data_IF_148883536132
#
_entry.id   IF_148883536132
#
_cell.length_a   1.000
_cell.length_b   1.000
_cell.length_c   1.000
_cell.angle_alpha   90.00
_cell.angle_beta   90.00
_cell.angle_gamma   90.00
#
_symmetry.space_group_name_H-M   'P 1'
#
loop_
_entity.id
_entity.type
_entity.pdbx_description
1 polymer ?
2 non-polymer ?
3 non-polymer ?
4 water ?
#
# COMPACT_ATOMS: atom_id res chain seq x y z
N UNK A 1 -8.07 31.17 -13.92
CA UNK A 1 -9.10 30.34 -14.61
C UNK A 1 -10.41 30.48 -13.87
N UNK A 2 -11.34 29.54 -14.10
CA UNK A 2 -12.64 29.60 -13.44
C UNK A 2 -12.51 29.55 -11.92
N UNK A 3 -13.47 30.16 -11.25
CA UNK A 3 -13.49 30.18 -9.79
C UNK A 3 -14.06 28.85 -9.25
N UNK A 4 -13.64 28.50 -8.04
CA UNK A 4 -14.09 27.27 -7.38
C UNK A 4 -14.21 27.51 -5.88
N UNK A 5 -15.24 26.96 -5.26
CA UNK A 5 -15.38 27.08 -3.82
C UNK A 5 -14.22 26.25 -3.26
N UNK A 6 -13.84 26.48 -2.01
CA UNK A 6 -12.74 25.73 -1.43
C UNK A 6 -13.07 24.23 -1.38
N UNK A 7 -14.36 23.89 -1.26
CA UNK A 7 -14.77 22.50 -1.20
C UNK A 7 -14.60 21.75 -2.53
N UNK A 8 -14.92 22.40 -3.64
CA UNK A 8 -14.74 21.77 -4.95
C UNK A 8 -13.25 21.51 -5.14
N UNK A 9 -12.42 22.45 -4.69
CA UNK A 9 -10.97 22.29 -4.82
C UNK A 9 -10.53 21.07 -4.02
N UNK A 10 -10.95 21.02 -2.76
CA UNK A 10 -10.58 19.89 -1.91
C UNK A 10 -10.99 18.56 -2.50
N UNK A 11 -12.24 18.44 -2.95
CA UNK A 11 -12.71 17.19 -3.53
C UNK A 11 -11.98 16.85 -4.83
N UNK A 12 -11.60 17.89 -5.57
CA UNK A 12 -10.86 17.70 -6.82
C UNK A 12 -9.49 17.08 -6.52
N UNK A 13 -8.85 17.55 -5.46
CA UNK A 13 -7.53 17.06 -5.06
C UNK A 13 -7.64 15.63 -4.50
N UNK A 14 -8.75 15.31 -3.84
CA UNK A 14 -8.95 13.97 -3.32
C UNK A 14 -9.03 13.02 -4.51
N UNK A 15 -9.78 13.42 -5.54
CA UNK A 15 -9.92 12.60 -6.72
C UNK A 15 -8.58 12.32 -7.39
N UNK A 16 -7.69 13.31 -7.40
CA UNK A 16 -6.37 13.15 -8.00
C UNK A 16 -5.54 12.11 -7.26
N UNK A 17 -5.61 12.14 -5.93
CA UNK A 17 -4.84 11.19 -5.12
C UNK A 17 -5.32 9.77 -5.39
N UNK A 18 -6.62 9.59 -5.47
CA UNK A 18 -7.19 8.28 -5.71
C UNK A 18 -6.83 7.75 -7.10
N UNK A 19 -6.89 8.62 -8.11
CA UNK A 19 -6.56 8.23 -9.48
C UNK A 19 -5.09 7.83 -9.60
N UNK A 20 -4.21 8.57 -8.93
CA UNK A 20 -2.78 8.27 -8.98
C UNK A 20 -2.46 6.94 -8.29
N UNK A 21 -3.42 6.45 -7.49
CA UNK A 21 -3.23 5.18 -6.78
C UNK A 21 -3.98 4.04 -7.44
N UNK A 22 -4.75 4.32 -8.48
CA UNK A 22 -5.49 3.29 -9.19
C UNK A 22 -4.49 2.34 -9.84
N UNK A 23 -4.59 1.03 -9.54
CA UNK A 23 -3.65 0.05 -10.11
C UNK A 23 -3.53 0.13 -11.63
N UNK A 24 -4.67 0.14 -12.33
CA UNK A 24 -4.66 0.22 -13.78
C UNK A 24 -4.00 1.52 -14.25
N UNK A 25 -4.47 2.66 -13.77
CA UNK A 25 -3.90 3.96 -14.16
C UNK A 25 -2.44 4.09 -13.75
N UNK A 26 -2.11 3.61 -12.56
CA UNK A 26 -0.73 3.70 -12.06
C UNK A 26 0.25 3.03 -13.02
N UNK A 27 -0.14 1.87 -13.56
CA UNK A 27 0.73 1.16 -14.48
C UNK A 27 0.93 1.97 -15.76
N UNK A 28 -0.15 2.53 -16.30
CA UNK A 28 -0.04 3.33 -17.52
C UNK A 28 0.74 4.62 -17.30
N UNK A 29 0.63 5.21 -16.10
CA UNK A 29 1.37 6.43 -15.81
C UNK A 29 2.87 6.14 -15.78
N UNK A 30 3.21 4.95 -15.30
CA UNK A 30 4.61 4.54 -15.15
C UNK A 30 5.23 3.90 -16.39
N UNK A 31 4.46 3.09 -17.09
CA UNK A 31 4.94 2.37 -18.26
C UNK A 31 4.47 2.96 -19.58
N UNK A 32 5.42 3.47 -20.36
CA UNK A 32 5.13 4.05 -21.67
C UNK A 32 5.75 3.13 -22.71
N UNK A 33 5.09 2.95 -23.84
CA UNK A 33 5.62 2.08 -24.88
C UNK A 33 5.80 2.82 -26.20
N UNK A 34 6.96 2.61 -26.82
CA UNK A 34 7.26 3.24 -28.10
C UNK A 34 6.83 2.29 -29.22
N UNK A 35 7.81 1.77 -29.96
CA UNK A 35 7.52 0.84 -31.03
C UNK A 35 8.35 -0.39 -30.74
N UNK A 36 9.47 -0.17 -30.06
CA UNK A 36 10.37 -1.25 -29.72
C UNK A 36 10.95 -1.01 -28.33
N UNK A 37 10.60 0.13 -27.75
CA UNK A 37 11.10 0.50 -26.42
C UNK A 37 10.01 0.59 -25.36
N UNK A 38 10.36 0.20 -24.14
CA UNK A 38 9.45 0.27 -23.00
C UNK A 38 10.12 1.23 -22.03
N UNK A 39 9.44 2.31 -21.68
CA UNK A 39 10.01 3.30 -20.76
C UNK A 39 9.25 3.33 -19.44
N UNK A 40 9.92 2.84 -18.39
CA UNK A 40 9.35 2.78 -17.05
C UNK A 40 9.93 3.86 -16.14
N UNK A 41 9.09 4.84 -15.81
CA UNK A 41 9.51 5.96 -14.96
C UNK A 41 10.85 6.50 -15.47
N UNK A 42 10.97 6.64 -16.79
CA UNK A 42 12.20 7.17 -17.36
C UNK A 42 13.22 6.15 -17.84
N UNK A 43 13.26 5.00 -17.19
CA UNK A 43 14.22 3.94 -17.55
C UNK A 43 13.75 3.26 -18.84
N UNK A 44 14.60 3.30 -19.86
CA UNK A 44 14.26 2.72 -21.15
C UNK A 44 14.76 1.28 -21.33
N UNK A 45 13.90 0.44 -21.89
CA UNK A 45 14.23 -0.96 -22.14
C UNK A 45 13.88 -1.30 -23.58
N UNK A 46 14.79 -1.99 -24.26
CA UNK A 46 14.57 -2.39 -25.64
C UNK A 46 13.88 -3.74 -25.69
N UNK A 47 12.86 -3.86 -26.52
CA UNK A 47 12.12 -5.11 -26.67
C UNK A 47 12.81 -5.99 -27.69
N UNK A 48 13.60 -6.96 -27.22
CA UNK A 48 14.30 -7.85 -28.12
C UNK A 48 13.87 -9.31 -27.95
N UNK A 49 12.60 -9.50 -27.66
CA UNK A 49 12.07 -10.85 -27.47
C UNK A 49 10.58 -10.78 -27.19
N UNK A 50 10.09 -11.73 -26.39
CA UNK A 50 8.68 -11.76 -26.05
C UNK A 50 8.45 -11.13 -24.67
N UNK A 51 7.19 -10.88 -24.33
CA UNK A 51 6.85 -10.28 -23.04
C UNK A 51 5.94 -11.20 -22.24
N UNK A 52 6.32 -11.46 -21.00
CA UNK A 52 5.55 -12.32 -20.13
C UNK A 52 5.06 -11.52 -18.92
N UNK A 53 4.02 -12.01 -18.27
CA UNK A 53 3.48 -11.32 -17.10
C UNK A 53 3.21 -12.25 -15.93
N UNK A 54 3.71 -11.87 -14.76
CA UNK A 54 3.48 -12.63 -13.55
C UNK A 54 2.95 -11.62 -12.53
N UNK A 55 1.66 -11.70 -12.23
CA UNK A 55 1.02 -10.78 -11.30
C UNK A 55 0.55 -11.49 -10.04
N UNK A 56 0.73 -10.83 -8.90
CA UNK A 56 0.33 -11.37 -7.61
C UNK A 56 -0.13 -10.27 -6.68
N UNK A 57 -1.30 -10.46 -6.08
CA UNK A 57 -1.84 -9.46 -5.17
C UNK A 57 -3.29 -9.19 -5.50
N UNK A 58 -3.93 -8.38 -4.68
CA UNK A 58 -5.33 -8.03 -4.87
C UNK A 58 -5.62 -7.29 -6.17
N UNK A 59 -4.62 -6.61 -6.72
CA UNK A 59 -4.81 -5.86 -7.96
C UNK A 59 -4.11 -6.53 -9.16
N UNK A 60 -3.76 -7.80 -9.00
CA UNK A 60 -3.08 -8.55 -10.05
C UNK A 60 -3.74 -8.41 -11.42
N UNK A 61 -5.05 -8.65 -11.48
CA UNK A 61 -5.77 -8.56 -12.75
C UNK A 61 -5.82 -7.15 -13.31
N UNK A 62 -6.06 -6.16 -12.45
CA UNK A 62 -6.11 -4.79 -12.94
C UNK A 62 -4.75 -4.35 -13.48
N UNK A 63 -3.67 -4.70 -12.78
CA UNK A 63 -2.34 -4.32 -13.24
C UNK A 63 -2.01 -5.05 -14.54
N UNK A 64 -2.35 -6.34 -14.60
CA UNK A 64 -2.12 -7.16 -15.79
C UNK A 64 -2.87 -6.61 -17.00
N UNK A 65 -4.09 -6.16 -16.77
CA UNK A 65 -4.92 -5.61 -17.84
C UNK A 65 -4.25 -4.40 -18.48
N UNK A 66 -3.60 -3.58 -17.66
CA UNK A 66 -2.91 -2.39 -18.16
C UNK A 66 -1.77 -2.79 -19.09
N UNK A 67 -1.00 -3.80 -18.69
CA UNK A 67 0.12 -4.26 -19.51
C UNK A 67 -0.37 -4.80 -20.85
N UNK A 68 -1.45 -5.57 -20.85
CA UNK A 68 -1.99 -6.14 -22.09
C UNK A 68 -2.54 -5.05 -23.01
N UNK A 69 -2.95 -3.92 -22.44
CA UNK A 69 -3.50 -2.84 -23.26
C UNK A 69 -2.42 -2.04 -23.99
N UNK A 70 -1.17 -2.20 -23.58
CA UNK A 70 -0.09 -1.45 -24.23
C UNK A 70 1.01 -2.36 -24.79
N UNK A 71 0.91 -3.65 -24.53
CA UNK A 71 1.91 -4.60 -25.02
C UNK A 71 1.29 -5.97 -25.31
N UNK A 72 1.82 -6.64 -26.33
CA UNK A 72 1.34 -7.98 -26.68
C UNK A 72 2.04 -8.95 -25.75
N UNK A 73 1.26 -9.64 -24.93
CA UNK A 73 1.82 -10.60 -23.97
C UNK A 73 1.76 -12.04 -24.46
N UNK A 74 2.92 -12.66 -24.55
CA UNK A 74 3.02 -14.05 -25.00
C UNK A 74 2.22 -14.94 -24.08
N UNK A 75 2.38 -14.75 -22.78
CA UNK A 75 1.67 -15.54 -21.79
C UNK A 75 2.00 -15.04 -20.39
N UNK A 76 1.25 -15.54 -19.39
CA UNK A 76 1.48 -15.13 -18.03
C UNK A 76 0.42 -15.65 -17.08
N UNK A 77 0.50 -15.23 -15.82
CA UNK A 77 -0.46 -15.66 -14.82
C UNK A 77 -0.72 -14.52 -13.83
N UNK A 78 -1.95 -14.43 -13.36
CA UNK A 78 -2.35 -13.42 -12.40
C UNK A 78 -3.00 -14.13 -11.22
N UNK A 79 -2.40 -14.02 -10.05
CA UNK A 79 -2.91 -14.66 -8.84
C UNK A 79 -3.53 -13.62 -7.92
N UNK A 80 -4.83 -13.76 -7.67
CA UNK A 80 -5.54 -12.80 -6.83
C UNK A 80 -6.53 -13.48 -5.88
N UNK A 81 -7.19 -12.70 -5.04
CA UNK A 81 -8.15 -13.21 -4.08
C UNK A 81 -9.42 -13.75 -4.73
N UNK A 82 -10.14 -14.60 -4.00
CA UNK A 82 -11.38 -15.18 -4.49
C UNK A 82 -12.38 -14.05 -4.68
N UNK A 83 -12.99 -14.00 -5.87
CA UNK A 83 -13.96 -12.96 -6.16
C UNK A 83 -13.37 -11.83 -6.99
N UNK A 84 -12.05 -11.64 -6.90
CA UNK A 84 -11.37 -10.58 -7.63
C UNK A 84 -11.20 -10.92 -9.12
N UNK A 85 -11.62 -12.14 -9.47
CA UNK A 85 -11.53 -12.63 -10.84
C UNK A 85 -11.14 -11.71 -11.98
N UNK A 86 -12.10 -11.30 -12.78
CA UNK A 86 -11.84 -10.44 -13.94
C UNK A 86 -10.91 -11.10 -14.96
N UNK A 87 -11.51 -11.59 -16.04
CA UNK A 87 -10.80 -12.28 -17.11
C UNK A 87 -9.80 -11.42 -17.88
N UNK A 88 -8.78 -12.07 -18.44
CA UNK A 88 -7.74 -11.39 -19.21
C UNK A 88 -7.62 -12.02 -20.61
N UNK A 89 -7.00 -11.29 -21.53
CA UNK A 89 -6.84 -11.76 -22.90
C UNK A 89 -5.85 -12.89 -23.10
N UNK A 90 -4.64 -12.74 -22.57
CA UNK A 90 -3.63 -13.78 -22.73
C UNK A 90 -2.97 -14.20 -21.42
N UNK A 91 -3.54 -13.75 -20.31
CA UNK A 91 -3.01 -14.08 -19.00
C UNK A 91 -3.99 -14.94 -18.21
N UNK A 92 -3.53 -16.10 -17.77
CA UNK A 92 -4.35 -17.02 -17.02
C UNK A 92 -4.61 -16.45 -15.64
N UNK A 93 -5.85 -16.59 -15.15
CA UNK A 93 -6.20 -16.07 -13.84
C UNK A 93 -6.47 -17.17 -12.81
N UNK A 94 -5.88 -17.01 -11.63
CA UNK A 94 -6.04 -17.95 -10.55
C UNK A 94 -6.40 -17.21 -9.26
N UNK A 95 -7.46 -17.64 -8.59
CA UNK A 95 -7.86 -17.02 -7.33
C UNK A 95 -7.36 -17.91 -6.21
N UNK A 96 -6.64 -17.33 -5.25
CA UNK A 96 -6.09 -18.12 -4.16
C UNK A 96 -6.45 -17.63 -2.78
N UNK A 97 -5.99 -18.35 -1.76
CA UNK A 97 -6.28 -17.99 -0.39
C UNK A 97 -5.56 -16.79 0.17
N UNK A 98 -6.26 -16.06 1.05
CA UNK A 98 -5.75 -14.89 1.72
C UNK A 98 -6.75 -14.52 2.82
N UNK A 99 -6.26 -14.16 4.02
CA UNK A 99 -4.87 -14.04 4.46
C UNK A 99 -4.13 -15.35 4.71
N UNK A 100 -4.82 -16.48 4.55
CA UNK A 100 -4.19 -17.78 4.76
C UNK A 100 -4.04 -18.47 3.42
N UNK A 101 -2.80 -18.86 3.08
CA UNK A 101 -2.53 -19.54 1.81
C UNK A 101 -3.18 -20.92 1.71
N UNK A 102 -3.58 -21.28 0.49
CA UNK A 102 -4.18 -22.59 0.25
C UNK A 102 -3.52 -23.21 -0.98
N UNK A 103 -4.04 -24.34 -1.44
CA UNK A 103 -3.45 -25.01 -2.59
C UNK A 103 -3.42 -24.18 -3.86
N UNK A 104 -4.34 -23.23 -4.00
CA UNK A 104 -4.37 -22.39 -5.18
C UNK A 104 -3.18 -21.43 -5.17
N UNK A 105 -2.74 -21.05 -3.97
CA UNK A 105 -1.59 -20.15 -3.83
C UNK A 105 -0.37 -20.86 -4.41
N UNK A 106 -0.25 -22.14 -4.08
CA UNK A 106 0.86 -22.95 -4.56
C UNK A 106 0.74 -23.12 -6.06
N UNK A 107 -0.49 -23.38 -6.53
CA UNK A 107 -0.74 -23.56 -7.96
C UNK A 107 -0.29 -22.30 -8.69
N UNK A 108 -0.58 -21.14 -8.10
CA UNK A 108 -0.19 -19.88 -8.72
C UNK A 108 1.31 -19.75 -8.82
N UNK A 109 2.01 -20.04 -7.71
CA UNK A 109 3.46 -19.95 -7.69
C UNK A 109 4.07 -20.92 -8.71
N UNK A 110 3.54 -22.14 -8.76
CA UNK A 110 4.04 -23.13 -9.71
C UNK A 110 3.84 -22.65 -11.13
N UNK A 111 2.69 -22.01 -11.38
CA UNK A 111 2.40 -21.48 -12.70
C UNK A 111 3.43 -20.40 -13.05
N UNK A 112 3.80 -19.59 -12.06
CA UNK A 112 4.78 -18.53 -12.29
C UNK A 112 6.16 -19.11 -12.61
N UNK A 113 6.56 -20.16 -11.89
CA UNK A 113 7.87 -20.77 -12.15
C UNK A 113 7.91 -21.35 -13.55
N UNK A 114 6.78 -21.95 -13.96
CA UNK A 114 6.67 -22.54 -15.28
C UNK A 114 6.94 -21.49 -16.34
N UNK A 115 6.36 -20.30 -16.14
CA UNK A 115 6.54 -19.20 -17.07
C UNK A 115 7.99 -18.72 -17.11
N UNK A 116 8.63 -18.66 -15.95
CA UNK A 116 10.02 -18.22 -15.86
C UNK A 116 10.97 -19.26 -16.42
N UNK A 117 10.52 -20.51 -16.48
CA UNK A 117 11.35 -21.56 -17.02
C UNK A 117 11.38 -21.41 -18.54
N UNK A 118 10.26 -20.95 -19.09
CA UNK A 118 10.10 -20.76 -20.53
C UNK A 118 10.70 -19.44 -21.04
N UNK A 119 10.69 -18.40 -20.21
CA UNK A 119 11.24 -17.10 -20.63
C UNK A 119 12.76 -17.21 -20.84
N UNK A 120 13.23 -16.64 -21.94
CA UNK A 120 14.65 -16.68 -22.28
C UNK A 120 15.43 -15.43 -21.87
N UNK A 121 16.75 -15.50 -21.97
CA UNK A 121 17.60 -14.38 -21.59
C UNK A 121 17.32 -13.11 -22.39
N UNK A 122 16.56 -13.24 -23.49
CA UNK A 122 16.26 -12.08 -24.32
C UNK A 122 14.80 -11.63 -24.20
N UNK A 123 14.04 -12.27 -23.30
CA UNK A 123 12.65 -11.91 -23.10
C UNK A 123 12.50 -10.98 -21.90
N UNK A 124 11.37 -10.29 -21.83
CA UNK A 124 11.09 -9.38 -20.73
C UNK A 124 9.97 -9.99 -19.89
N UNK A 125 10.14 -9.96 -18.57
CA UNK A 125 9.13 -10.49 -17.66
C UNK A 125 8.67 -9.44 -16.67
N UNK A 126 7.39 -9.05 -16.77
CA UNK A 126 6.81 -8.08 -15.86
C UNK A 126 6.36 -8.79 -14.60
N UNK A 127 6.76 -8.28 -13.44
CA UNK A 127 6.35 -8.85 -12.16
C UNK A 127 5.48 -7.75 -11.56
N UNK A 128 4.18 -8.01 -11.43
CA UNK A 128 3.24 -7.03 -10.90
C UNK A 128 2.85 -7.39 -9.47
N UNK A 129 3.27 -6.56 -8.52
CA UNK A 129 3.02 -6.82 -7.11
C UNK A 129 2.09 -5.84 -6.40
N UNK A 130 1.14 -6.38 -5.65
CA UNK A 130 0.19 -5.58 -4.87
C UNK A 130 -0.06 -6.27 -3.54
N UNK A 131 -0.97 -5.70 -2.74
CA UNK A 131 -1.27 -6.26 -1.43
C UNK A 131 -1.78 -7.68 -1.41
N UNK A 132 -1.40 -8.41 -0.36
CA UNK A 132 -1.84 -9.79 -0.22
C UNK A 132 -0.98 -10.84 -0.93
N UNK A 133 0.09 -10.39 -1.57
CA UNK A 133 0.96 -11.30 -2.29
C UNK A 133 1.61 -12.42 -1.48
N UNK A 134 1.77 -12.23 -0.18
CA UNK A 134 2.41 -13.27 0.64
C UNK A 134 1.61 -14.56 0.74
N UNK A 135 0.30 -14.43 0.99
CA UNK A 135 -0.57 -15.60 1.12
C UNK A 135 -1.06 -16.10 -0.24
N UNK A 136 -1.33 -15.17 -1.15
CA UNK A 136 -1.83 -15.51 -2.47
C UNK A 136 -0.80 -16.16 -3.38
N UNK A 137 0.47 -15.88 -3.12
CA UNK A 137 1.56 -16.39 -3.95
C UNK A 137 2.63 -17.04 -3.08
N UNK A 138 2.55 -18.36 -2.94
CA UNK A 138 3.51 -19.07 -2.11
C UNK A 138 3.79 -20.50 -2.55
N UNK A 139 5.04 -20.91 -2.35
CA UNK A 139 5.50 -22.24 -2.70
C UNK A 139 6.60 -22.59 -1.69
N UNK A 140 6.29 -23.45 -0.71
CA UNK A 140 7.24 -23.87 0.32
C UNK A 140 8.47 -24.57 -0.25
N UNK A 141 9.59 -24.52 0.48
CA UNK A 141 10.82 -25.16 0.06
C UNK A 141 10.65 -26.67 0.06
N UNK A 142 11.65 -27.41 -0.41
CA UNK A 142 11.55 -28.87 -0.50
C UNK A 142 11.21 -29.57 0.81
N UNK A 143 10.28 -30.53 0.72
CA UNK A 143 9.86 -31.29 1.87
C UNK A 143 8.89 -30.57 2.79
N UNK A 144 8.72 -29.27 2.58
CA UNK A 144 7.82 -28.49 3.43
C UNK A 144 6.44 -28.35 2.79
N UNK A 145 5.42 -28.77 3.54
CA UNK A 145 4.05 -28.69 3.06
C UNK A 145 3.40 -27.38 3.48
N UNK A 146 2.33 -27.01 2.79
CA UNK A 146 1.62 -25.79 3.12
C UNK A 146 1.19 -25.85 4.57
N UNK A 147 0.89 -27.06 5.04
CA UNK A 147 0.47 -27.23 6.42
C UNK A 147 1.64 -27.04 7.38
N UNK A 148 2.85 -27.39 6.93
CA UNK A 148 4.03 -27.20 7.76
C UNK A 148 4.25 -25.70 7.91
N UNK A 149 4.02 -24.97 6.83
CA UNK A 149 4.18 -23.52 6.84
C UNK A 149 3.22 -22.89 7.85
N UNK A 150 1.95 -23.30 7.78
CA UNK A 150 0.94 -22.78 8.69
C UNK A 150 1.33 -22.99 10.15
N UNK A 151 1.73 -24.22 10.49
CA UNK A 151 2.10 -24.53 11.86
C UNK A 151 3.29 -23.67 12.31
N UNK A 152 4.24 -23.47 11.41
CA UNK A 152 5.42 -22.66 11.73
C UNK A 152 5.01 -21.22 11.98
N UNK A 153 4.27 -20.64 11.04
CA UNK A 153 3.82 -19.26 11.17
C UNK A 153 2.98 -19.08 12.44
N UNK A 154 2.23 -20.12 12.81
CA UNK A 154 1.39 -20.06 14.01
C UNK A 154 2.20 -20.06 15.30
N UNK A 155 3.27 -20.85 15.33
CA UNK A 155 4.11 -20.91 16.52
C UNK A 155 4.88 -19.60 16.69
N UNK A 156 5.11 -18.91 15.57
CA UNK A 156 5.81 -17.64 15.61
C UNK A 156 4.93 -16.59 16.28
N UNK A 157 3.65 -16.57 15.91
CA UNK A 157 2.70 -15.63 16.48
C UNK A 157 2.38 -16.02 17.92
N UNK A 158 2.02 -17.28 18.12
CA UNK A 158 1.69 -17.78 19.45
C UNK A 158 2.72 -17.40 20.51
N UNK A 159 3.99 -17.36 20.13
CA UNK A 159 5.05 -17.03 21.06
C UNK A 159 5.42 -15.56 21.03
N UNK A 160 4.62 -14.76 20.33
CA UNK A 160 4.90 -13.34 20.24
C UNK A 160 6.24 -13.06 19.61
N UNK A 161 6.27 -13.02 18.28
CA UNK A 161 7.50 -12.75 17.55
C UNK A 161 7.37 -11.47 16.74
N UNK A 162 8.44 -10.69 16.69
CA UNK A 162 8.42 -9.45 15.93
C UNK A 162 8.14 -9.77 14.46
N UNK A 163 7.40 -8.89 13.80
CA UNK A 163 7.03 -9.10 12.40
C UNK A 163 8.18 -9.31 11.42
N UNK A 164 9.30 -8.63 11.62
CA UNK A 164 10.43 -8.79 10.71
C UNK A 164 11.15 -10.11 10.95
N UNK A 165 11.06 -10.63 12.18
CA UNK A 165 11.69 -11.89 12.54
C UNK A 165 10.89 -13.04 11.93
N UNK A 166 9.59 -12.80 11.77
CA UNK A 166 8.69 -13.79 11.19
C UNK A 166 8.90 -13.83 9.69
N UNK A 167 9.20 -12.66 9.12
CA UNK A 167 9.45 -12.55 7.69
C UNK A 167 10.77 -13.24 7.37
N UNK A 168 11.72 -13.15 8.29
CA UNK A 168 13.02 -13.78 8.11
C UNK A 168 12.88 -15.29 8.02
N UNK A 169 12.09 -15.86 8.93
CA UNK A 169 11.87 -17.29 8.94
C UNK A 169 11.08 -17.70 7.70
N UNK A 170 9.98 -17.00 7.42
CA UNK A 170 9.16 -17.32 6.25
C UNK A 170 9.92 -17.20 4.93
N UNK A 171 10.75 -16.17 4.82
CA UNK A 171 11.53 -15.98 3.59
C UNK A 171 12.50 -17.15 3.36
N UNK A 172 12.94 -17.79 4.44
CA UNK A 172 13.88 -18.91 4.32
C UNK A 172 13.27 -20.30 4.18
N UNK A 173 11.96 -20.37 3.96
CA UNK A 173 11.29 -21.66 3.75
C UNK A 173 10.31 -21.52 2.59
N UNK A 174 10.57 -20.52 1.76
CA UNK A 174 9.76 -20.26 0.59
C UNK A 174 10.65 -20.24 -0.65
N UNK A 175 10.16 -20.82 -1.75
CA UNK A 175 10.94 -20.85 -2.97
C UNK A 175 10.81 -19.59 -3.82
N UNK A 176 9.91 -18.69 -3.44
CA UNK A 176 9.74 -17.47 -4.23
C UNK A 176 9.95 -16.14 -3.47
N UNK A 177 9.87 -16.19 -2.16
CA UNK A 177 10.06 -15.00 -1.35
C UNK A 177 11.54 -14.71 -1.11
N UNK A 178 11.84 -13.56 -0.53
CA UNK A 178 13.23 -13.20 -0.26
C UNK A 178 14.07 -13.06 -1.51
N UNK A 179 13.49 -12.45 -2.54
CA UNK A 179 14.20 -12.24 -3.79
C UNK A 179 14.39 -13.48 -4.66
N UNK A 180 13.89 -14.63 -4.21
CA UNK A 180 14.05 -15.86 -4.98
C UNK A 180 13.33 -15.89 -6.31
N UNK A 181 12.19 -15.19 -6.40
CA UNK A 181 11.46 -15.16 -7.68
C UNK A 181 12.34 -14.43 -8.69
N UNK A 182 12.93 -13.32 -8.28
CA UNK A 182 13.79 -12.54 -9.18
C UNK A 182 15.00 -13.35 -9.62
N UNK A 183 15.49 -14.25 -8.76
CA UNK A 183 16.65 -15.06 -9.11
C UNK A 183 16.32 -16.05 -10.22
N UNK A 184 15.03 -16.30 -10.44
CA UNK A 184 14.58 -17.23 -11.47
C UNK A 184 14.38 -16.60 -12.84
N UNK A 185 14.51 -15.28 -12.92
CA UNK A 185 14.33 -14.58 -14.20
C UNK A 185 15.60 -14.64 -15.03
N UNK A 186 15.53 -15.31 -16.18
CA UNK A 186 16.69 -15.46 -17.06
C UNK A 186 16.92 -14.23 -17.93
N UNK A 187 15.86 -13.49 -18.21
CA UNK A 187 16.01 -12.31 -19.04
C UNK A 187 15.97 -11.00 -18.26
N UNK A 188 15.14 -10.07 -18.72
CA UNK A 188 15.00 -8.78 -18.05
C UNK A 188 13.74 -8.77 -17.20
N UNK A 189 13.90 -8.45 -15.93
CA UNK A 189 12.76 -8.39 -15.04
C UNK A 189 12.34 -6.95 -14.73
N UNK A 190 11.09 -6.62 -15.04
CA UNK A 190 10.56 -5.29 -14.74
C UNK A 190 9.49 -5.48 -13.69
N UNK A 191 9.79 -5.07 -12.46
CA UNK A 191 8.87 -5.22 -11.34
C UNK A 191 8.12 -3.95 -11.03
N UNK A 192 6.79 -4.03 -11.05
CA UNK A 192 5.95 -2.88 -10.75
C UNK A 192 5.26 -3.17 -9.42
N UNK A 193 5.49 -2.32 -8.43
CA UNK A 193 4.94 -2.53 -7.10
C UNK A 193 4.03 -1.41 -6.60
N UNK A 194 2.99 -1.79 -5.87
CA UNK A 194 2.05 -0.84 -5.27
C UNK A 194 2.24 -1.05 -3.77
N UNK A 195 2.46 0.04 -3.04
CA UNK A 195 2.70 -0.06 -1.61
C UNK A 195 1.61 0.43 -0.68
N UNK A 196 1.18 -0.44 0.23
CA UNK A 196 0.18 -0.08 1.22
C UNK A 196 0.88 -0.06 2.57
N UNK A 197 2.21 0.10 2.53
CA UNK A 197 3.03 0.14 3.74
C UNK A 197 3.60 1.55 3.97
N UNK A 198 3.34 2.11 5.13
CA UNK A 198 3.85 3.44 5.46
C UNK A 198 5.38 3.37 5.43
N UNK A 199 5.99 4.22 4.60
CA UNK A 199 7.45 4.20 4.50
C UNK A 199 7.91 3.49 3.25
N UNK A 200 7.04 2.66 2.68
CA UNK A 200 7.33 1.93 1.46
C UNK A 200 8.53 0.99 1.45
N UNK A 201 8.71 0.24 2.53
CA UNK A 201 9.81 -0.72 2.61
C UNK A 201 9.42 -1.92 1.77
N UNK A 202 10.10 -2.10 0.63
CA UNK A 202 9.80 -3.18 -0.29
C UNK A 202 10.03 -4.60 0.26
N UNK A 203 10.92 -4.73 1.23
CA UNK A 203 11.22 -6.03 1.83
C UNK A 203 10.00 -6.70 2.43
N UNK A 204 9.05 -5.88 2.88
CA UNK A 204 7.84 -6.39 3.52
C UNK A 204 6.70 -6.73 2.56
N UNK A 205 6.55 -5.94 1.49
CA UNK A 205 5.48 -6.17 0.53
C UNK A 205 5.56 -7.54 -0.15
N UNK A 206 4.56 -8.38 0.12
CA UNK A 206 4.47 -9.73 -0.43
C UNK A 206 5.70 -10.54 -0.03
N UNK A 207 6.42 -10.06 0.97
CA UNK A 207 7.62 -10.72 1.46
C UNK A 207 8.82 -10.58 0.52
N UNK A 208 8.84 -9.46 -0.20
CA UNK A 208 9.92 -9.14 -1.12
C UNK A 208 10.45 -10.26 -2.01
N UNK A 209 9.62 -10.80 -2.91
CA UNK A 209 10.05 -11.87 -3.81
C UNK A 209 11.07 -11.41 -4.87
N UNK A 210 11.18 -10.10 -5.09
CA UNK A 210 12.12 -9.57 -6.08
C UNK A 210 13.13 -8.57 -5.50
N UNK A 211 13.21 -8.48 -4.18
CA UNK A 211 14.16 -7.56 -3.56
C UNK A 211 15.12 -8.34 -2.67
N UNK A 212 16.28 -7.75 -2.41
CA UNK A 212 17.28 -8.40 -1.57
C UNK A 212 16.73 -8.70 -0.18
N UNK A 213 17.30 -9.72 0.44
CA UNK A 213 16.96 -10.13 1.79
C UNK A 213 18.27 -10.39 2.53
N UNK A 214 18.69 -9.44 3.39
CA UNK A 214 19.93 -9.57 4.15
C UNK A 214 19.93 -10.66 5.21
N UNK A 215 18.77 -11.09 5.67
CA UNK A 215 18.71 -12.13 6.70
C UNK A 215 19.25 -13.46 6.15
N UNK A 216 19.68 -14.33 7.07
CA UNK A 216 20.25 -15.61 6.69
C UNK A 216 19.58 -16.78 7.38
N UNK A 217 20.01 -18.00 7.01
CA UNK A 217 19.48 -19.22 7.61
C UNK A 217 19.84 -19.20 9.09
N UNK A 218 21.02 -18.66 9.39
CA UNK A 218 21.48 -18.57 10.77
C UNK A 218 20.55 -17.65 11.57
N UNK A 219 20.13 -16.55 10.95
CA UNK A 219 19.21 -15.62 11.61
C UNK A 219 17.89 -16.33 11.88
N UNK A 220 17.43 -17.11 10.90
CA UNK A 220 16.18 -17.85 11.05
C UNK A 220 16.23 -18.86 12.19
N UNK A 221 17.36 -19.56 12.32
CA UNK A 221 17.50 -20.54 13.38
C UNK A 221 17.55 -19.85 14.74
N UNK A 222 18.34 -18.79 14.84
CA UNK A 222 18.47 -18.03 16.08
C UNK A 222 17.08 -17.62 16.56
N UNK A 223 16.27 -17.13 15.64
CA UNK A 223 14.92 -16.67 15.92
C UNK A 223 14.03 -17.79 16.46
N UNK A 224 14.03 -18.94 15.79
CA UNK A 224 13.20 -20.05 16.22
C UNK A 224 13.61 -20.52 17.61
N UNK A 225 14.91 -20.51 17.88
CA UNK A 225 15.43 -20.93 19.17
C UNK A 225 15.12 -19.88 20.24
N UNK A 226 15.34 -18.61 19.90
CA UNK A 226 15.09 -17.51 20.82
C UNK A 226 13.67 -17.56 21.39
N UNK A 227 12.73 -18.05 20.61
CA UNK A 227 11.34 -18.15 21.04
C UNK A 227 10.95 -19.57 21.39
N UNK A 228 11.96 -20.39 21.66
CA UNK A 228 11.78 -21.79 22.04
C UNK A 228 10.75 -22.56 21.21
N UNK A 229 10.78 -22.39 19.90
CA UNK A 229 9.87 -23.10 19.02
C UNK A 229 10.65 -23.89 17.98
N UNK A 230 11.98 -23.82 18.08
CA UNK A 230 12.86 -24.54 17.17
C UNK A 230 12.56 -26.03 17.15
N UNK A 231 12.27 -26.58 18.33
CA UNK A 231 11.96 -28.00 18.44
C UNK A 231 10.47 -28.24 18.22
N UNK A 232 9.68 -27.17 18.30
CA UNK A 232 8.24 -27.28 18.10
C UNK A 232 7.80 -27.26 16.64
N UNK A 233 8.59 -26.62 15.80
CA UNK A 233 8.25 -26.56 14.37
C UNK A 233 8.42 -27.94 13.74
N UNK A 234 7.72 -28.22 12.64
CA UNK A 234 7.85 -29.53 12.01
C UNK A 234 9.31 -29.86 11.65
N UNK A 235 9.60 -31.16 11.57
CA UNK A 235 10.94 -31.62 11.26
C UNK A 235 11.41 -31.09 9.92
N UNK A 236 10.50 -31.01 8.95
CA UNK A 236 10.83 -30.54 7.62
C UNK A 236 11.39 -29.11 7.63
N UNK A 237 10.93 -28.29 8.58
CA UNK A 237 11.41 -26.92 8.67
C UNK A 237 12.83 -26.91 9.22
N UNK A 238 13.07 -27.66 10.29
CA UNK A 238 14.41 -27.72 10.86
C UNK A 238 15.38 -28.29 9.82
N UNK A 239 14.93 -29.32 9.11
CA UNK A 239 15.79 -29.95 8.11
C UNK A 239 16.17 -29.02 6.97
N UNK A 240 15.21 -28.27 6.45
CA UNK A 240 15.52 -27.36 5.36
C UNK A 240 16.49 -26.28 5.81
N UNK A 241 16.30 -25.80 7.04
CA UNK A 241 17.16 -24.76 7.57
C UNK A 241 18.56 -25.29 7.85
N UNK A 242 18.66 -26.52 8.37
CA UNK A 242 19.96 -27.13 8.64
C UNK A 242 20.69 -27.30 7.30
N UNK A 243 19.95 -27.69 6.27
CA UNK A 243 20.54 -27.85 4.95
C UNK A 243 21.08 -26.50 4.47
N UNK A 244 20.33 -25.44 4.76
CA UNK A 244 20.76 -24.11 4.38
C UNK A 244 22.03 -23.72 5.11
N UNK A 245 22.12 -24.12 6.37
CA UNK A 245 23.30 -23.83 7.17
C UNK A 245 24.51 -24.57 6.62
N UNK A 246 24.27 -25.75 6.06
CA UNK A 246 25.36 -26.54 5.48
C UNK A 246 25.70 -26.06 4.08
N UNK A 247 24.88 -25.16 3.54
CA UNK A 247 25.13 -24.65 2.20
C UNK A 247 24.61 -25.55 1.10
N UNK A 248 23.72 -26.47 1.46
CA UNK A 248 23.15 -27.40 0.48
C UNK A 248 22.03 -26.76 -0.34
N UNK A 249 21.44 -25.70 0.18
CA UNK A 249 20.38 -25.00 -0.52
C UNK A 249 20.75 -23.52 -0.61
N UNK A 250 20.31 -22.86 -1.68
CA UNK A 250 20.64 -21.46 -1.87
C UNK A 250 20.02 -20.53 -0.84
N UNK A 251 20.75 -19.46 -0.54
CA UNK A 251 20.34 -18.45 0.40
C UNK A 251 19.34 -17.53 -0.31
N UNK A 252 18.65 -16.66 0.44
CA UNK A 252 17.74 -15.71 -0.18
C UNK A 252 18.63 -14.70 -0.90
N UNK A 253 18.07 -13.95 -1.84
CA UNK A 253 18.85 -12.96 -2.59
C UNK A 253 19.64 -12.01 -1.70
N UNK A 254 20.96 -11.95 -1.93
CA UNK A 254 21.83 -11.09 -1.14
C UNK A 254 22.38 -9.90 -1.93
N UNK A 255 22.50 -10.06 -3.24
CA UNK A 255 23.04 -9.01 -4.09
C UNK A 255 22.02 -8.48 -5.10
N UNK A 256 22.35 -7.34 -5.70
CA UNK A 256 21.48 -6.73 -6.70
C UNK A 256 21.65 -7.47 -8.02
N UNK A 257 20.55 -7.61 -8.77
CA UNK A 257 20.57 -8.27 -10.06
C UNK A 257 20.43 -7.18 -11.13
N UNK A 258 21.50 -6.93 -11.89
CA UNK A 258 21.47 -5.91 -12.94
C UNK A 258 20.33 -6.07 -13.94
N UNK A 259 19.82 -7.29 -14.05
CA UNK A 259 18.75 -7.58 -15.00
C UNK A 259 17.32 -7.49 -14.42
N UNK A 260 17.20 -7.29 -13.11
CA UNK A 260 15.88 -7.18 -12.49
C UNK A 260 15.75 -5.80 -11.86
N UNK A 261 14.76 -5.04 -12.33
CA UNK A 261 14.55 -3.68 -11.85
C UNK A 261 13.22 -3.51 -11.12
N UNK A 262 13.30 -2.94 -9.92
CA UNK A 262 12.13 -2.71 -9.11
C UNK A 262 11.65 -1.27 -9.20
N UNK A 263 10.37 -1.10 -9.48
CA UNK A 263 9.75 0.22 -9.60
C UNK A 263 8.53 0.28 -8.69
N UNK A 264 8.45 1.33 -7.88
CA UNK A 264 7.31 1.53 -7.01
C UNK A 264 6.44 2.49 -7.82
N UNK A 265 5.28 2.03 -8.27
CA UNK A 265 4.43 2.87 -9.13
C UNK A 265 3.16 3.44 -8.51
N UNK A 266 2.87 3.07 -7.26
CA UNK A 266 1.70 3.60 -6.58
C UNK A 266 2.05 3.56 -5.12
N UNK A 267 1.87 4.68 -4.44
CA UNK A 267 2.21 4.78 -3.02
C UNK A 267 1.61 6.05 -2.47
N UNK A 268 1.68 6.21 -1.16
CA UNK A 268 1.13 7.40 -0.53
C UNK A 268 1.86 8.64 -1.08
N UNK A 269 3.17 8.56 -1.19
CA UNK A 269 3.97 9.67 -1.72
C UNK A 269 3.58 10.04 -3.14
N UNK A 270 3.37 9.04 -3.99
CA UNK A 270 2.98 9.30 -5.37
C UNK A 270 1.61 9.98 -5.41
N UNK A 271 0.72 9.61 -4.50
CA UNK A 271 -0.59 10.22 -4.45
C UNK A 271 -0.48 11.66 -3.90
N UNK A 272 0.41 11.87 -2.95
CA UNK A 272 0.60 13.22 -2.38
C UNK A 272 1.18 14.15 -3.44
N UNK A 273 2.04 13.60 -4.29
CA UNK A 273 2.65 14.40 -5.35
C UNK A 273 1.59 14.76 -6.39
N UNK A 274 0.67 13.83 -6.65
CA UNK A 274 -0.40 14.08 -7.59
C UNK A 274 -1.26 15.24 -7.07
N UNK A 275 -1.44 15.29 -5.75
CA UNK A 275 -2.22 16.35 -5.12
C UNK A 275 -1.51 17.69 -5.25
N UNK A 276 -0.23 17.71 -4.90
CA UNK A 276 0.58 18.93 -4.96
C UNK A 276 0.67 19.49 -6.38
N UNK A 277 0.77 18.59 -7.35
CA UNK A 277 0.87 18.97 -8.76
C UNK A 277 -0.42 19.65 -9.23
N UNK A 278 -1.56 19.08 -8.89
CA UNK A 278 -2.86 19.65 -9.28
C UNK A 278 -3.07 20.96 -8.53
N UNK A 279 -2.69 21.00 -7.26
CA UNK A 279 -2.84 22.20 -6.45
C UNK A 279 -2.08 23.36 -7.11
N UNK A 280 -0.87 23.09 -7.56
CA UNK A 280 -0.08 24.13 -8.22
C UNK A 280 -0.77 24.60 -9.50
N UNK A 281 -1.38 23.69 -10.24
CA UNK A 281 -2.07 24.05 -11.48
C UNK A 281 -3.27 24.94 -11.17
N UNK A 282 -3.86 24.78 -9.99
CA UNK A 282 -5.00 25.58 -9.60
C UNK A 282 -4.57 26.94 -9.01
N UNK A 283 -3.27 27.20 -9.00
CA UNK A 283 -2.79 28.47 -8.48
C UNK A 283 -2.31 28.52 -7.05
N UNK A 284 -2.19 27.36 -6.39
CA UNK A 284 -1.75 27.32 -5.00
C UNK A 284 -0.29 26.90 -4.92
N UNK A 285 0.37 27.29 -3.84
CA UNK A 285 1.72 26.83 -3.59
C UNK A 285 1.35 25.57 -2.82
N UNK A 286 2.04 24.46 -3.05
CA UNK A 286 1.71 23.23 -2.35
C UNK A 286 2.94 22.60 -1.72
N UNK A 287 2.76 22.03 -0.53
CA UNK A 287 3.87 21.42 0.18
C UNK A 287 3.50 20.09 0.79
N UNK A 288 4.36 19.10 0.59
CA UNK A 288 4.13 17.77 1.16
C UNK A 288 4.90 17.82 2.48
N UNK A 289 4.17 17.85 3.58
CA UNK A 289 4.74 17.94 4.92
C UNK A 289 5.37 16.64 5.37
N UNK A 290 4.78 15.52 4.95
CA UNK A 290 5.28 14.20 5.29
C UNK A 290 4.45 13.12 4.62
N UNK A 291 5.01 11.93 4.53
CA UNK A 291 4.32 10.79 3.94
C UNK A 291 4.40 9.63 4.92
N UNK A 292 4.87 9.92 6.13
CA UNK A 292 5.01 8.90 7.16
C UNK A 292 4.37 9.32 8.49
N UNK A 293 3.30 10.11 8.41
CA UNK A 293 2.58 10.54 9.60
C UNK A 293 2.05 9.31 10.32
N UNK A 294 2.26 9.24 11.62
CA UNK A 294 1.78 8.14 12.44
C UNK A 294 1.44 8.71 13.81
N UNK A 295 0.57 8.05 14.54
CA UNK A 295 0.19 8.55 15.86
C UNK A 295 -1.32 8.65 16.03
N UNK A 296 -1.75 9.23 17.15
CA UNK A 296 -3.17 9.38 17.46
C UNK A 296 -3.88 10.36 16.53
N UNK A 297 -4.96 9.88 15.91
CA UNK A 297 -5.75 10.68 14.99
C UNK A 297 -6.19 12.03 15.55
N UNK A 298 -6.84 12.01 16.71
CA UNK A 298 -7.33 13.24 17.34
C UNK A 298 -6.24 14.31 17.43
N UNK A 299 -5.06 13.89 17.86
CA UNK A 299 -3.93 14.78 18.01
C UNK A 299 -3.36 15.24 16.67
N UNK A 300 -3.41 14.38 15.65
CA UNK A 300 -2.93 14.78 14.33
C UNK A 300 -3.82 15.94 13.86
N UNK A 301 -5.11 15.87 14.18
CA UNK A 301 -6.03 16.93 13.79
C UNK A 301 -5.73 18.25 14.50
N UNK A 302 -5.33 18.14 15.77
CA UNK A 302 -5.01 19.35 16.54
C UNK A 302 -3.72 19.97 16.01
N UNK A 303 -2.76 19.14 15.63
CA UNK A 303 -1.48 19.64 15.13
C UNK A 303 -1.59 20.27 13.74
N UNK A 304 -2.31 19.61 12.84
CA UNK A 304 -2.50 20.15 11.50
C UNK A 304 -3.33 21.44 11.63
N UNK A 305 -4.30 21.41 12.54
CA UNK A 305 -5.11 22.60 12.77
C UNK A 305 -4.28 23.75 13.30
N UNK A 306 -3.28 23.47 14.14
CA UNK A 306 -2.43 24.52 14.69
C UNK A 306 -1.59 25.19 13.62
N UNK A 307 -1.16 24.42 12.63
CA UNK A 307 -0.36 24.97 11.53
C UNK A 307 -1.28 25.83 10.65
N UNK A 308 -2.50 25.36 10.42
CA UNK A 308 -3.45 26.11 9.62
C UNK A 308 -3.73 27.45 10.29
N UNK A 309 -3.81 27.44 11.63
CA UNK A 309 -4.04 28.67 12.38
C UNK A 309 -2.92 29.69 12.15
N UNK A 310 -1.68 29.23 12.27
CA UNK A 310 -0.51 30.07 12.10
C UNK A 310 -0.48 30.70 10.69
N UNK A 311 -0.78 29.89 9.69
CA UNK A 311 -0.80 30.35 8.30
C UNK A 311 -1.85 31.43 8.07
N UNK A 312 -3.07 31.20 8.53
CA UNK A 312 -4.15 32.16 8.36
C UNK A 312 -3.95 33.41 9.21
N UNK A 313 -3.28 33.25 10.35
CA UNK A 313 -3.06 34.35 11.26
C UNK A 313 -1.83 35.20 10.99
N UNK A 314 -0.71 34.56 10.65
CA UNK A 314 0.54 35.29 10.42
C UNK A 314 1.25 35.04 9.10
N UNK A 315 0.67 34.22 8.23
CA UNK A 315 1.30 33.96 6.95
C UNK A 315 2.59 33.16 7.05
N UNK A 316 2.71 32.32 8.09
CA UNK A 316 3.88 31.47 8.27
C UNK A 316 3.38 30.13 8.81
N UNK A 317 4.09 29.02 8.53
CA UNK A 317 5.33 28.93 7.75
C UNK A 317 5.20 29.27 6.25
N UNK A 318 3.97 29.37 5.77
CA UNK A 318 3.70 29.70 4.37
C UNK A 318 2.62 30.77 4.27
N UNK A 319 2.64 31.54 3.18
CA UNK A 319 1.63 32.58 2.94
C UNK A 319 0.51 31.98 2.11
N UNK A 320 -0.76 32.24 2.48
CA UNK A 320 -1.87 31.68 1.68
C UNK A 320 -1.82 32.40 0.32
N UNK A 321 -2.45 31.84 -0.72
CA UNK A 321 -3.20 30.59 -0.77
C UNK A 321 -2.23 29.41 -0.79
N UNK A 322 -2.45 28.44 0.07
CA UNK A 322 -1.54 27.32 0.13
C UNK A 322 -2.24 26.01 0.42
N UNK A 323 -1.61 24.92 -0.04
CA UNK A 323 -2.12 23.57 0.19
C UNK A 323 -1.02 22.77 0.86
N UNK A 324 -1.36 22.11 1.96
CA UNK A 324 -0.40 21.29 2.70
C UNK A 324 -0.88 19.85 2.65
N UNK A 325 0.06 18.91 2.44
CA UNK A 325 -0.29 17.50 2.36
C UNK A 325 0.43 16.68 3.42
N UNK A 326 -0.35 15.89 4.15
CA UNK A 326 0.19 15.03 5.21
C UNK A 326 -0.27 13.60 4.92
N UNK A 327 0.67 12.71 4.62
CA UNK A 327 0.31 11.34 4.34
C UNK A 327 0.84 10.39 5.40
N UNK A 328 0.20 9.24 5.51
CA UNK A 328 0.61 8.23 6.48
C UNK A 328 -0.60 7.42 6.89
N UNK A 329 -0.68 7.08 8.17
CA UNK A 329 -1.82 6.31 8.68
C UNK A 329 -1.88 6.51 10.19
N UNK A 330 -2.88 7.27 10.65
CA UNK A 330 -3.02 7.51 12.08
C UNK A 330 -3.90 6.44 12.68
N UNK A 331 -4.02 6.43 14.00
CA UNK A 331 -4.85 5.45 14.67
C UNK A 331 -5.65 6.04 15.82
N UNK A 332 -6.73 5.37 16.16
CA UNK A 332 -7.57 5.80 17.26
C UNK A 332 -7.44 4.77 18.37
N UNK A 333 -7.03 5.24 19.54
CA UNK A 333 -6.88 4.38 20.70
C UNK A 333 -8.21 4.33 21.44
N UNK A 334 -8.84 3.16 21.46
CA UNK A 334 -10.12 3.02 22.13
C UNK A 334 -10.01 2.13 23.37
N UNK A 335 -10.38 2.68 24.52
CA UNK A 335 -10.35 1.96 25.78
C UNK A 335 -11.78 1.71 26.20
N UNK A 336 -12.41 0.73 25.54
CA UNK A 336 -13.80 0.40 25.82
C UNK A 336 -14.49 0.02 24.53
N UNK A 337 -15.79 0.27 24.45
CA UNK A 337 -16.54 -0.04 23.23
C UNK A 337 -16.40 1.06 22.20
N UNK A 338 -16.55 2.31 22.64
CA UNK A 338 -16.45 3.44 21.73
C UNK A 338 -17.67 3.59 20.85
N UNK A 339 -17.73 4.70 20.11
CA UNK A 339 -18.87 4.93 19.24
C UNK A 339 -18.54 4.62 17.79
N UNK A 340 -19.25 5.28 16.87
CA UNK A 340 -19.04 5.05 15.44
C UNK A 340 -18.05 6.09 14.92
N UNK A 341 -17.07 5.65 14.13
CA UNK A 341 -16.09 6.58 13.60
C UNK A 341 -14.79 5.91 13.17
N UNK A 342 -13.76 6.71 12.96
CA UNK A 342 -12.47 6.19 12.54
C UNK A 342 -11.37 7.24 12.61
N UNK A 343 -10.11 6.89 12.29
CA UNK A 343 -8.97 7.82 12.33
C UNK A 343 -9.17 9.15 11.59
N UNK A 344 -9.35 9.07 10.27
CA UNK A 344 -9.50 10.28 9.47
C UNK A 344 -10.73 11.12 9.89
N UNK A 345 -11.80 10.47 10.32
CA UNK A 345 -12.95 11.22 10.79
C UNK A 345 -12.57 11.98 12.06
N UNK A 346 -11.73 11.38 12.89
CA UNK A 346 -11.33 12.07 14.11
C UNK A 346 -10.33 13.19 13.83
N UNK A 347 -9.50 13.02 12.80
CA UNK A 347 -8.55 14.06 12.44
C UNK A 347 -9.35 15.31 12.04
N UNK A 348 -10.29 15.10 11.14
CA UNK A 348 -11.14 16.18 10.63
C UNK A 348 -11.94 16.86 11.73
N UNK A 349 -12.64 16.07 12.54
CA UNK A 349 -13.46 16.63 13.60
C UNK A 349 -12.64 17.36 14.66
N UNK A 350 -11.49 16.79 15.01
CA UNK A 350 -10.64 17.39 16.04
C UNK A 350 -10.12 18.77 15.61
N UNK A 351 -9.87 18.90 14.31
CA UNK A 351 -9.35 20.15 13.78
C UNK A 351 -10.38 21.27 13.62
N UNK A 352 -11.67 20.93 13.65
CA UNK A 352 -12.72 21.94 13.48
C UNK A 352 -12.62 23.19 14.35
N UNK A 353 -12.34 23.02 15.63
CA UNK A 353 -12.27 24.19 16.50
C UNK A 353 -11.13 25.15 16.15
N UNK A 354 -9.96 24.60 15.87
CA UNK A 354 -8.83 25.45 15.53
C UNK A 354 -8.95 26.18 14.20
N UNK A 355 -9.75 25.67 13.27
CA UNK A 355 -9.88 26.36 11.98
C UNK A 355 -11.19 27.13 11.88
N UNK A 356 -11.92 27.20 12.98
CA UNK A 356 -13.20 27.92 13.01
C UNK A 356 -13.00 29.37 12.55
N UNK A 357 -13.89 29.81 11.65
CA UNK A 357 -13.86 31.17 11.11
C UNK A 357 -12.71 31.48 10.15
N UNK A 358 -11.91 30.48 9.81
CA UNK A 358 -10.81 30.71 8.87
C UNK A 358 -11.24 30.29 7.47
N UNK A 359 -10.58 30.86 6.46
CA UNK A 359 -10.86 30.52 5.07
C UNK A 359 -9.98 29.30 4.79
N UNK A 360 -10.35 28.18 5.40
CA UNK A 360 -9.57 26.97 5.25
C UNK A 360 -10.43 25.72 5.20
N UNK A 361 -9.83 24.63 4.74
CA UNK A 361 -10.52 23.36 4.65
C UNK A 361 -9.54 22.25 4.95
N UNK A 362 -10.03 21.21 5.61
CA UNK A 362 -9.21 20.06 5.91
C UNK A 362 -10.01 18.83 5.53
N UNK A 363 -9.43 17.99 4.68
CA UNK A 363 -10.09 16.75 4.31
C UNK A 363 -9.08 15.63 4.58
N UNK A 364 -9.49 14.67 5.41
CA UNK A 364 -8.63 13.54 5.76
C UNK A 364 -9.37 12.29 5.28
N UNK A 365 -8.68 11.44 4.52
CA UNK A 365 -9.34 10.25 3.99
C UNK A 365 -8.40 9.08 3.81
N UNK A 366 -8.96 7.87 3.88
CA UNK A 366 -8.19 6.65 3.68
C UNK A 366 -8.42 6.25 2.22
N UNK A 367 -7.34 6.08 1.47
CA UNK A 367 -7.47 5.73 0.06
C UNK A 367 -8.09 4.36 -0.20
N UNK A 368 -8.27 3.53 0.83
CA UNK A 368 -8.88 2.24 0.58
C UNK A 368 -10.41 2.31 0.63
N UNK A 369 -10.93 3.52 0.86
CA UNK A 369 -12.38 3.69 0.88
C UNK A 369 -13.13 3.59 2.19
N UNK A 370 -12.49 3.06 3.21
CA UNK A 370 -13.15 2.94 4.52
C UNK A 370 -12.27 3.52 5.60
N UNK A 371 -12.91 4.00 6.65
CA UNK A 371 -12.22 4.62 7.78
C UNK A 371 -12.90 4.07 9.04
N UNK A 372 -12.17 3.27 9.81
CA UNK A 372 -12.77 2.68 10.99
C UNK A 372 -13.82 1.68 10.52
N UNK A 373 -14.72 1.22 11.41
CA UNK A 373 -15.76 0.26 11.02
C UNK A 373 -16.97 0.98 10.43
N UNK A 374 -16.73 1.81 9.40
CA UNK A 374 -17.80 2.54 8.76
C UNK A 374 -17.62 2.52 7.25
N UNK A 375 -18.61 3.04 6.53
CA UNK A 375 -18.55 3.09 5.08
C UNK A 375 -17.99 4.40 4.53
N UNK A 376 -17.64 5.32 5.44
CA UNK A 376 -17.07 6.60 5.05
C UNK A 376 -15.56 6.43 4.90
N UNK A 377 -14.96 7.20 4.00
CA UNK A 377 -13.51 7.14 3.81
C UNK A 377 -12.80 8.13 4.73
N UNK A 378 -13.55 9.08 5.27
CA UNK A 378 -12.95 10.05 6.16
C UNK A 378 -13.85 11.24 6.43
N UNK A 379 -13.24 12.38 6.77
CA UNK A 379 -14.01 13.57 7.04
C UNK A 379 -13.55 14.77 6.26
N UNK A 380 -14.43 15.75 6.12
CA UNK A 380 -14.11 16.98 5.39
C UNK A 380 -14.78 18.12 6.15
N UNK A 381 -13.98 19.07 6.60
CA UNK A 381 -14.48 20.20 7.38
C UNK A 381 -13.87 21.51 6.90
N UNK A 382 -14.54 22.62 7.20
CA UNK A 382 -14.02 23.92 6.81
C UNK A 382 -14.18 24.89 7.97
N UNK A 383 -13.93 26.18 7.70
CA UNK A 383 -14.02 27.19 8.74
C UNK A 383 -15.41 27.45 9.31
N UNK A 384 -16.45 26.87 8.69
CA UNK A 384 -17.81 27.07 9.18
C UNK A 384 -18.30 25.87 10.00
N UNK A 385 -17.57 24.76 9.92
CA UNK A 385 -17.99 23.54 10.60
C UNK A 385 -18.17 23.60 12.11
N UNK A 386 -17.20 24.14 12.83
CA UNK A 386 -17.31 24.19 14.28
C UNK A 386 -18.63 24.83 14.72
N UNK A 387 -18.93 26.01 14.19
CA UNK A 387 -20.15 26.69 14.56
C UNK A 387 -21.41 25.94 14.17
N UNK A 388 -21.36 25.18 13.08
CA UNK A 388 -22.52 24.41 12.66
C UNK A 388 -22.75 23.30 13.68
N UNK A 389 -21.65 22.75 14.21
CA UNK A 389 -21.73 21.70 15.21
C UNK A 389 -22.31 22.27 16.51
N UNK A 390 -21.84 23.45 16.89
CA UNK A 390 -22.32 24.09 18.12
C UNK A 390 -23.78 24.50 17.99
N UNK A 391 -24.21 24.86 16.78
CA UNK A 391 -25.60 25.24 16.56
C UNK A 391 -26.52 24.06 16.78
N UNK A 392 -25.99 22.85 16.64
CA UNK A 392 -26.79 21.65 16.85
C UNK A 392 -26.54 21.13 18.26
N UNK A 393 -25.96 21.97 19.10
CA UNK A 393 -25.68 21.58 20.47
C UNK A 393 -24.74 20.39 20.62
N UNK A 394 -23.81 20.24 19.68
CA UNK A 394 -22.86 19.13 19.74
C UNK A 394 -21.58 19.52 20.47
N UNK A 395 -21.22 18.73 21.48
CA UNK A 395 -20.00 18.99 22.23
C UNK A 395 -18.90 18.16 21.59
N UNK A 396 -18.10 18.82 20.75
CA UNK A 396 -17.02 18.15 20.03
C UNK A 396 -16.06 17.35 20.91
N UNK A 397 -15.57 17.96 21.98
CA UNK A 397 -14.63 17.29 22.88
C UNK A 397 -15.25 15.99 23.41
N UNK A 398 -16.53 16.05 23.79
CA UNK A 398 -17.21 14.88 24.30
C UNK A 398 -17.35 13.81 23.23
N UNK A 399 -17.68 14.24 22.01
CA UNK A 399 -17.84 13.30 20.90
C UNK A 399 -16.53 12.56 20.63
N UNK A 400 -15.42 13.28 20.67
CA UNK A 400 -14.11 12.68 20.43
C UNK A 400 -13.75 11.73 21.58
N UNK A 401 -14.08 12.13 22.81
CA UNK A 401 -13.80 11.31 23.98
C UNK A 401 -14.55 9.97 23.83
N UNK A 402 -15.78 10.04 23.36
CA UNK A 402 -16.60 8.85 23.16
C UNK A 402 -16.29 8.14 21.84
N UNK A 403 -15.38 8.71 21.05
CA UNK A 403 -15.03 8.11 19.76
C UNK A 403 -16.27 7.85 18.92
N UNK A 404 -17.06 8.89 18.76
CA UNK A 404 -18.30 8.82 18.00
C UNK A 404 -18.30 9.95 16.96
N UNK A 405 -17.14 10.19 16.35
CA UNK A 405 -17.01 11.28 15.37
C UNK A 405 -17.89 11.11 14.13
N UNK A 406 -18.19 9.88 13.75
CA UNK A 406 -19.04 9.65 12.58
C UNK A 406 -20.39 10.36 12.74
N UNK A 407 -21.01 10.20 13.90
CA UNK A 407 -22.31 10.81 14.15
C UNK A 407 -22.30 12.33 14.13
N UNK A 408 -21.19 12.94 14.55
CA UNK A 408 -21.10 14.39 14.55
C UNK A 408 -20.94 14.91 13.13
N UNK A 409 -19.97 14.34 12.41
CA UNK A 409 -19.71 14.75 11.04
C UNK A 409 -20.93 14.54 10.15
N UNK A 410 -21.68 13.47 10.43
CA UNK A 410 -22.87 13.13 9.66
C UNK A 410 -23.93 14.24 9.66
N UNK A 411 -23.99 15.01 10.75
CA UNK A 411 -24.99 16.06 10.88
C UNK A 411 -24.64 17.40 10.28
N UNK A 412 -23.38 17.60 9.93
CA UNK A 412 -22.95 18.87 9.34
C UNK A 412 -22.31 18.71 7.97
N UNK A 413 -22.65 17.60 7.29
CA UNK A 413 -22.11 17.35 5.97
C UNK A 413 -20.61 17.15 5.95
N UNK A 414 -20.07 16.63 7.05
CA UNK A 414 -18.63 16.43 7.16
C UNK A 414 -18.08 15.06 6.82
N UNK A 415 -18.94 14.14 6.40
CA UNK A 415 -18.47 12.81 6.04
C UNK A 415 -18.06 12.76 4.57
N UNK A 416 -17.01 12.00 4.30
CA UNK A 416 -16.53 11.84 2.94
C UNK A 416 -16.72 10.38 2.55
N UNK A 417 -17.57 10.14 1.55
CA UNK A 417 -17.83 8.79 1.06
C UNK A 417 -17.28 8.65 -0.34
N UNK A 418 -16.36 7.71 -0.54
CA UNK A 418 -15.77 7.49 -1.85
C UNK A 418 -16.37 6.21 -2.47
N UNK A 419 -16.84 5.32 -1.60
CA UNK A 419 -17.36 4.06 -2.10
C UNK A 419 -16.11 3.27 -2.43
N UNK A 420 -16.22 2.10 -3.08
CA UNK A 420 -15.02 1.33 -3.41
C UNK A 420 -14.02 2.14 -4.26
N UNK A 421 -12.76 2.04 -3.90
CA UNK A 421 -11.70 2.77 -4.60
C UNK A 421 -10.82 1.87 -5.44
N UNK A 422 -10.82 0.58 -5.15
CA UNK A 422 -10.00 -0.36 -5.90
C UNK A 422 -8.51 -0.26 -5.62
N UNK A 423 -8.13 0.37 -4.51
CA UNK A 423 -6.71 0.48 -4.18
C UNK A 423 -6.48 0.76 -2.70
N UNK A 424 -5.21 0.94 -2.32
CA UNK A 424 -4.86 1.22 -0.95
C UNK A 424 -3.42 1.68 -0.77
N UNK A 425 -3.25 2.98 -0.55
CA UNK A 425 -1.92 3.54 -0.32
C UNK A 425 -2.00 4.35 0.97
N UNK A 426 -2.88 3.89 1.86
CA UNK A 426 -3.14 4.46 3.19
C UNK A 426 -3.81 5.83 3.14
N UNK A 427 -3.60 6.66 4.16
CA UNK A 427 -4.32 7.93 4.25
C UNK A 427 -3.60 9.22 3.95
N UNK A 428 -4.38 10.24 3.61
CA UNK A 428 -3.85 11.55 3.30
C UNK A 428 -4.74 12.64 3.87
N UNK A 429 -4.09 13.69 4.39
CA UNK A 429 -4.80 14.83 4.93
C UNK A 429 -4.42 16.01 4.05
N UNK A 430 -5.43 16.70 3.52
CA UNK A 430 -5.15 17.85 2.69
C UNK A 430 -5.64 19.08 3.44
N UNK A 431 -4.77 20.06 3.67
CA UNK A 431 -5.17 21.28 4.36
C UNK A 431 -5.05 22.45 3.38
N UNK A 432 -6.15 23.17 3.19
CA UNK A 432 -6.16 24.28 2.26
C UNK A 432 -6.45 25.60 2.96
N UNK A 433 -5.62 26.61 2.68
CA UNK A 433 -5.84 27.94 3.23
C UNK A 433 -5.86 28.87 2.01
N UNK A 434 -6.99 29.51 1.76
CA UNK A 434 -7.12 30.39 0.61
C UNK A 434 -6.84 31.85 0.93
N UNK A 435 -6.93 32.22 2.20
CA UNK A 435 -6.69 33.61 2.56
C UNK A 435 -6.43 33.76 4.06
N UNK A 436 -5.77 34.85 4.43
CA UNK A 436 -5.47 35.12 5.83
C UNK A 436 -6.67 35.77 6.51
#
# INVERSE_FOLDING_TARGET
>A
MIAMDIREIGLRLVGEAIKAADPYRAVLNAVKVSDDKIIVQGKEFEIKGKVYVIALGKAACEMARAIEDILDVEDGVAVTKYGYGKELKRIKVIEAGHPIPDEKSILGAKEALSILNRARENDIVFILISGGGSALFELPEEGISLEDLKLTTDLLLKSGAKIHEINTVRKHISKVKGGKLAKMIKGTGIVLIISDVVGDNLEAIASGPTVKDPTTFEDAKRILELYDIWEKVPESVRLHIERGLRGEVEETLKEDLPNVHNFLIASNSISCEAIAREAQRLGFKAYIMTTTLEGEAKDAGLFIGSIVQEIAERGRPFEPPVVLVFGGETTVTIEGKGGKGGPNQEIALSATRKISDLEALIVAFDTDGTDGPTDAAGGIVDGTTYKKLREKGIDVEKVLKEHNSYEALKKVGGLLFTGPTGTNVNSIVIAIVTSKRGRT
#
